data_IF_703728351126
#
_entry.id   IF_703728351126
#
_cell.length_a   1.000
_cell.length_b   1.000
_cell.length_c   1.000
_cell.angle_alpha   90.00
_cell.angle_beta   90.00
_cell.angle_gamma   90.00
#
_symmetry.space_group_name_H-M   'P 1'
#
loop_
_entity.id
_entity.type
_entity.pdbx_description
1 polymer ?
#
# COMPACT_ATOMS: atom_id res chain seq x y z
N UNK A 1 -33.16 8.81 -95.94
CA UNK A 1 -34.38 8.68 -95.06
C UNK A 1 -33.58 7.81 -93.40
N UNK A 2 -33.52 8.81 -92.79
CA UNK A 2 -33.22 8.62 -91.51
C UNK A 2 -34.10 8.65 -90.25
N UNK A 3 -34.00 7.60 -89.45
CA UNK A 3 -34.89 7.37 -88.12
C UNK A 3 -34.25 7.68 -86.95
N UNK A 4 -34.42 9.09 -86.06
CA UNK A 4 -34.04 9.19 -84.62
C UNK A 4 -33.64 8.12 -83.47
N UNK A 5 -33.00 7.75 -82.64
CA UNK A 5 -32.50 7.13 -82.06
C UNK A 5 -33.42 8.05 -80.92
N UNK A 6 -34.09 6.83 -79.61
CA UNK A 6 -34.23 8.02 -78.69
C UNK A 6 -33.68 7.39 -77.49
N UNK A 7 -32.91 8.59 -76.59
CA UNK A 7 -32.09 8.10 -75.60
C UNK A 7 -33.18 8.16 -74.64
N UNK A 8 -33.08 7.11 -73.85
CA UNK A 8 -34.40 6.60 -72.56
C UNK A 8 -32.88 7.17 -71.44
N UNK A 9 -33.41 8.15 -70.55
CA UNK A 9 -32.24 9.05 -69.70
C UNK A 9 -33.28 8.65 -68.75
N UNK A 10 -32.28 6.92 -67.65
CA UNK A 10 -33.00 6.68 -66.73
C UNK A 10 -32.92 7.59 -64.69
N UNK A 11 -33.98 8.07 -64.81
CA UNK A 11 -34.31 8.85 -63.77
C UNK A 11 -33.20 7.81 -62.21
N UNK A 12 -31.99 8.28 -61.57
CA UNK A 12 -31.54 7.40 -60.28
C UNK A 12 -32.31 8.36 -59.70
N UNK A 13 -33.27 7.58 -58.50
CA UNK A 13 -33.77 8.14 -57.25
C UNK A 13 -32.55 8.77 -56.26
N UNK A 14 -32.21 9.87 -56.64
CA UNK A 14 -31.08 9.99 -55.93
C UNK A 14 -31.24 10.45 -54.38
N UNK A 15 -32.82 11.01 -53.65
CA UNK A 15 -33.22 11.42 -52.62
C UNK A 15 -33.67 10.01 -51.43
N UNK A 16 -33.84 8.90 -52.29
CA UNK A 16 -33.83 7.70 -51.54
C UNK A 16 -32.69 7.30 -50.65
N UNK A 17 -31.28 7.42 -51.47
CA UNK A 17 -29.75 6.97 -50.98
C UNK A 17 -29.29 8.27 -49.77
N UNK A 18 -29.80 9.17 -49.96
CA UNK A 18 -29.39 10.42 -49.07
C UNK A 18 -30.17 9.78 -47.55
N UNK A 19 -31.60 9.63 -48.01
CA UNK A 19 -32.37 9.49 -46.81
C UNK A 19 -31.72 8.43 -45.83
N UNK A 20 -31.23 7.09 -46.47
CA UNK A 20 -30.52 5.76 -46.11
C UNK A 20 -29.84 6.29 -45.16
N UNK A 21 -28.71 6.81 -46.03
CA UNK A 21 -27.67 7.23 -45.40
C UNK A 21 -27.12 8.49 -44.32
N UNK A 22 -28.89 9.09 -44.09
CA UNK A 22 -29.04 10.14 -43.03
C UNK A 22 -29.42 9.22 -42.11
N UNK A 23 -30.08 8.42 -41.93
CA UNK A 23 -31.16 7.51 -40.95
C UNK A 23 -29.77 6.69 -40.53
N UNK A 24 -28.89 6.14 -41.22
CA UNK A 24 -28.16 5.27 -40.53
C UNK A 24 -26.69 6.14 -40.13
N UNK A 25 -26.36 6.87 -40.24
CA UNK A 25 -25.74 7.85 -39.31
C UNK A 25 -25.89 8.33 -38.23
N UNK A 26 -27.52 8.69 -37.85
CA UNK A 26 -28.16 9.25 -36.97
C UNK A 26 -28.27 8.46 -36.12
N UNK A 27 -28.71 6.78 -36.94
CA UNK A 27 -29.13 5.12 -35.66
C UNK A 27 -27.14 5.46 -35.31
N UNK A 28 -26.37 5.44 -35.77
CA UNK A 28 -24.84 5.12 -35.64
C UNK A 28 -24.58 5.83 -34.66
N UNK A 29 -24.92 7.26 -34.56
CA UNK A 29 -24.50 8.44 -33.54
C UNK A 29 -25.41 8.37 -32.60
N UNK A 30 -26.46 7.88 -32.50
CA UNK A 30 -27.43 8.00 -31.23
C UNK A 30 -26.71 6.49 -30.81
N UNK A 31 -26.38 5.10 -31.06
CA UNK A 31 -26.01 4.29 -30.93
C UNK A 31 -24.32 4.47 -29.93
N UNK A 32 -23.67 5.34 -30.66
CA UNK A 32 -22.21 6.00 -29.80
C UNK A 32 -22.60 6.84 -28.28
N UNK A 33 -23.74 7.51 -28.45
CA UNK A 33 -24.03 8.16 -27.51
C UNK A 33 -25.07 7.54 -26.29
N UNK A 34 -25.27 6.39 -26.22
CA UNK A 34 -25.93 5.52 -25.80
C UNK A 34 -24.45 4.66 -24.58
N UNK A 35 -23.42 4.55 -25.55
CA UNK A 35 -22.53 3.62 -24.43
C UNK A 35 -21.16 4.04 -24.40
N UNK A 36 -21.40 5.44 -23.83
CA UNK A 36 -20.29 6.54 -22.68
C UNK A 36 -21.01 6.02 -21.74
N UNK A 37 -20.51 5.34 -20.48
CA UNK A 37 -20.23 5.00 -19.20
C UNK A 37 -20.61 6.73 -18.27
N UNK A 38 -21.43 7.23 -18.16
CA UNK A 38 -21.42 8.34 -17.40
C UNK A 38 -20.51 8.30 -16.62
N UNK A 39 -19.46 9.14 -16.38
CA UNK A 39 -18.37 9.10 -15.54
C UNK A 39 -19.36 9.52 -14.58
N UNK A 40 -18.72 8.48 -13.60
CA UNK A 40 -19.38 8.96 -12.24
C UNK A 40 -18.67 10.08 -11.78
N UNK A 41 -18.96 11.46 -10.99
CA UNK A 41 -18.16 11.82 -10.16
C UNK A 41 -17.35 11.86 -9.10
N UNK A 42 -16.22 11.17 -9.09
CA UNK A 42 -15.60 10.54 -7.95
C UNK A 42 -15.84 11.07 -6.61
N UNK A 43 -16.55 10.72 -5.61
CA UNK A 43 -16.55 11.77 -4.55
C UNK A 43 -15.64 11.44 -3.19
N UNK A 44 -14.60 12.09 -2.93
CA UNK A 44 -14.02 12.43 -2.09
C UNK A 44 -14.74 12.82 -0.41
N UNK A 45 -14.96 12.00 0.73
CA UNK A 45 -15.67 12.29 1.97
C UNK A 45 -14.55 11.81 2.93
N UNK A 46 -14.26 12.91 3.61
CA UNK A 46 -13.92 12.95 4.98
C UNK A 46 -14.75 12.06 5.90
N UNK A 47 -14.00 10.80 6.65
CA UNK A 47 -14.82 10.33 7.49
C UNK A 47 -14.36 10.48 8.98
N UNK A 48 -13.11 11.13 9.13
CA UNK A 48 -13.03 11.48 10.47
C UNK A 48 -11.13 12.19 10.44
N UNK A 49 -11.42 13.35 11.22
CA UNK A 49 -10.13 14.65 11.25
C UNK A 49 -9.59 14.66 12.51
N UNK A 50 -8.34 13.91 12.99
CA UNK A 50 -7.49 13.56 13.86
C UNK A 50 -7.17 14.61 14.65
N UNK A 51 -7.47 15.33 15.63
CA UNK A 51 -7.21 16.37 16.68
C UNK A 51 -6.10 16.74 17.44
N UNK A 52 -5.24 15.59 17.09
CA UNK A 52 -3.42 14.95 17.94
C UNK A 52 -4.16 15.16 19.76
N UNK A 53 -5.36 14.84 19.73
CA UNK A 53 -5.48 15.02 21.36
C UNK A 53 -5.49 13.31 21.48
N UNK A 54 -6.58 12.47 22.17
CA UNK A 54 -6.82 11.58 22.77
C UNK A 54 -7.22 10.72 21.42
N UNK A 55 -7.62 10.87 20.42
CA UNK A 55 -7.91 9.93 18.96
C UNK A 55 -7.00 10.30 18.27
N UNK A 56 -5.53 10.49 18.91
CA UNK A 56 -4.40 10.67 17.86
C UNK A 56 -4.42 11.99 16.94
N UNK A 57 -3.12 11.34 16.02
CA UNK A 57 -3.00 12.11 15.15
C UNK A 57 -1.58 11.68 14.08
N UNK A 58 -1.37 12.46 12.69
CA UNK A 58 -0.86 12.35 11.71
C UNK A 58 -0.28 10.26 11.47
N UNK A 59 -1.88 9.98 11.30
CA UNK A 59 -1.38 8.57 10.20
C UNK A 59 -0.35 8.88 9.82
N UNK A 60 0.46 7.60 9.82
CA UNK A 60 1.74 7.19 8.78
C UNK A 60 1.08 5.38 7.75
N UNK A 61 0.21 4.94 8.32
CA UNK A 61 0.27 3.83 7.97
C UNK A 61 -1.24 3.85 7.44
N UNK A 62 -1.45 2.99 6.36
CA UNK A 62 -2.92 2.61 5.68
C UNK A 62 -3.80 1.59 6.76
N UNK A 63 -4.68 1.55 6.73
CA UNK A 63 -6.11 0.91 6.90
C UNK A 63 -5.84 -0.36 7.23
N UNK A 64 -6.69 -1.01 7.88
CA UNK A 64 -6.61 -2.77 7.71
C UNK A 64 -8.88 -3.05 8.28
N UNK A 65 -9.20 -3.53 7.46
CA UNK A 65 -10.89 -3.62 7.15
C UNK A 65 -11.28 -4.81 7.80
N UNK A 66 -12.09 -4.95 9.08
CA UNK A 66 -12.89 -6.22 9.24
C UNK A 66 -14.01 -6.79 8.20
N UNK A 67 -14.39 -7.86 8.35
CA UNK A 67 -15.78 -8.18 7.87
C UNK A 67 -16.68 -7.63 7.58
N UNK A 68 -17.24 -6.80 8.93
CA UNK A 68 -18.09 -5.95 9.14
C UNK A 68 -17.83 -4.00 8.66
N UNK A 69 -16.36 -3.96 7.78
CA UNK A 69 -16.03 -2.73 7.56
C UNK A 69 -16.15 -1.63 8.32
N UNK A 70 -15.45 -1.74 9.20
CA UNK A 70 -14.73 -1.19 10.61
C UNK A 70 -13.27 -1.29 9.76
N UNK A 71 -12.89 -0.07 10.10
CA UNK A 71 -11.41 0.48 9.95
C UNK A 71 -10.21 0.77 11.13
N UNK A 72 -9.45 -0.38 10.86
CA UNK A 72 -8.38 0.13 12.04
C UNK A 72 -6.98 0.34 11.50
N UNK A 73 -6.96 1.44 12.35
CA UNK A 73 -5.22 2.31 12.04
C UNK A 73 -4.21 2.50 13.59
N UNK A 74 -3.51 3.33 13.00
CA UNK A 74 -2.64 3.66 14.00
C UNK A 74 -1.75 5.21 13.75
N UNK A 75 -1.89 6.01 15.04
CA UNK A 75 -1.22 6.68 14.56
C UNK A 75 0.12 6.80 15.86
N UNK A 76 1.16 7.65 15.03
CA UNK A 76 2.78 7.92 15.81
C UNK A 76 2.23 9.03 17.09
N UNK A 77 1.23 10.19 16.79
CA UNK A 77 0.98 11.18 17.45
C UNK A 77 -0.30 10.84 18.46
N UNK A 78 -0.48 12.01 19.87
CA UNK A 78 -1.44 12.00 20.36
C UNK A 78 -1.26 10.77 21.66
N UNK A 79 -2.76 10.59 21.95
CA UNK A 79 -3.03 9.67 23.39
C UNK A 79 -2.35 10.99 24.32
N UNK A 80 -1.69 9.68 24.99
CA UNK A 80 0.06 10.15 26.22
C UNK A 80 0.92 10.79 25.62
N UNK A 81 0.82 11.29 23.73
CA UNK A 81 2.50 11.66 23.05
C UNK A 81 3.02 10.75 22.69
N UNK A 82 2.79 9.20 22.65
CA UNK A 82 3.17 8.07 21.89
C UNK A 82 2.44 7.68 21.21
N UNK A 83 1.15 7.98 20.77
CA UNK A 83 0.73 7.34 19.74
C UNK A 83 -0.58 6.48 20.07
N UNK A 84 -1.16 6.07 19.69
CA UNK A 84 -2.66 5.57 19.43
C UNK A 84 -3.06 4.16 18.35
N UNK A 85 -3.65 3.16 18.75
CA UNK A 85 -4.29 2.17 18.20
C UNK A 85 -6.05 2.70 17.69
N UNK A 86 -6.44 2.70 16.69
CA UNK A 86 -7.69 3.28 16.77
C UNK A 86 -8.92 2.38 15.84
N UNK A 87 -10.29 2.32 15.93
CA UNK A 87 -10.78 2.11 15.28
C UNK A 87 -11.74 2.68 14.78
N UNK A 88 -12.27 3.14 13.57
CA UNK A 88 -13.32 4.08 12.86
C UNK A 88 -14.26 2.83 12.13
N UNK A 89 -15.42 2.99 13.03
CA UNK A 89 -16.85 1.93 12.76
C UNK A 89 -17.72 2.68 11.85
N UNK A 90 -18.66 2.48 11.13
CA UNK A 90 -20.22 3.22 10.67
C UNK A 90 -20.94 2.99 11.47
N UNK A 91 -21.75 4.02 12.01
CA UNK A 91 -23.16 3.95 12.92
C UNK A 91 -24.04 4.15 11.86
N UNK A 92 -25.13 4.03 12.87
CA UNK A 92 -26.46 4.63 11.63
C UNK A 92 -26.60 6.13 12.48
N UNK A 93 -25.63 6.83 12.79
CA UNK A 93 -25.46 8.33 12.79
C UNK A 93 -24.37 8.68 12.26
N UNK A 94 -23.36 7.64 11.68
CA UNK A 94 -22.22 7.90 11.30
C UNK A 94 -20.80 7.33 11.01
N UNK A 95 -19.53 7.58 10.92
CA UNK A 95 -18.62 7.31 11.53
C UNK A 95 -18.27 7.41 12.49
N UNK A 96 -17.88 6.80 13.19
CA UNK A 96 -17.29 7.00 15.03
C UNK A 96 -15.93 5.96 14.96
N UNK A 97 -15.07 7.13 15.77
CA UNK A 97 -13.77 7.10 16.33
C UNK A 97 -13.77 6.53 17.60
N UNK A 98 -12.80 5.19 17.68
CA UNK A 98 -12.75 4.51 19.36
C UNK A 98 -11.12 4.54 19.34
N UNK A 99 -10.53 4.75 20.24
CA UNK A 99 -8.91 4.64 20.43
C UNK A 99 -9.25 3.27 21.41
N UNK A 100 -8.46 2.15 20.59
CA UNK A 100 -8.57 1.24 21.20
C UNK A 100 -7.43 0.90 21.87
N UNK A 101 -6.42 1.65 21.73
CA UNK A 101 -4.85 1.45 23.04
C UNK A 101 -3.98 2.65 22.67
N UNK A 102 -3.95 3.25 23.60
CA UNK A 102 -3.14 4.63 24.16
C UNK A 102 -1.57 4.39 24.26
N UNK A 103 -0.41 4.56 23.12
CA UNK A 103 0.77 4.27 24.09
C UNK A 103 1.18 4.84 24.59
N UNK A 104 1.88 4.35 26.10
CA UNK A 104 2.34 5.54 27.04
C UNK A 104 3.84 5.30 27.30
N UNK A 105 4.79 5.09 26.42
CA UNK A 105 6.06 4.82 25.93
C UNK A 105 7.21 4.53 27.19
N UNK A 106 8.42 4.27 27.20
CA UNK A 106 9.08 3.68 28.20
C UNK A 106 9.24 2.41 27.90
N UNK A 107 10.02 2.27 29.32
CA UNK A 107 10.67 0.54 29.18
C UNK A 107 9.69 -0.38 28.54
N UNK A 108 8.49 -0.31 29.42
CA UNK A 108 7.27 -1.41 29.35
C UNK A 108 6.38 -1.44 27.86
N UNK A 109 5.98 -0.05 27.50
CA UNK A 109 5.17 -0.22 26.27
C UNK A 109 5.76 0.94 24.93
N UNK A 110 5.24 0.42 23.38
CA UNK A 110 5.56 1.21 22.69
C UNK A 110 5.35 2.68 22.12
N UNK A 111 5.77 2.90 21.70
CA UNK A 111 5.88 4.29 21.45
C UNK A 111 6.12 4.80 19.60
N UNK A 112 5.64 5.87 19.07
CA UNK A 112 5.47 6.05 17.50
C UNK A 112 4.90 4.33 16.92
N UNK A 113 3.89 3.88 17.09
CA UNK A 113 3.54 3.36 16.03
C UNK A 113 2.93 4.02 14.34
N UNK A 114 4.03 3.57 13.18
CA UNK A 114 3.75 4.10 12.20
C UNK A 114 3.47 3.07 10.93
N UNK A 115 3.46 1.96 11.69
CA UNK A 115 3.50 0.74 10.64
C UNK A 115 1.72 0.82 10.61
N UNK A 116 1.16 -0.44 9.99
CA UNK A 116 -0.49 -0.68 9.72
C UNK A 116 -0.71 -2.00 10.81
N UNK A 117 -1.76 -1.95 11.52
CA UNK A 117 -1.87 -3.10 12.46
C UNK A 117 -2.73 -4.24 11.57
N UNK A 118 -2.22 -5.29 11.69
CA UNK A 118 -3.03 -6.31 10.80
C UNK A 118 -3.69 -7.49 11.42
N UNK A 119 -5.03 -8.30 11.59
CA UNK A 119 -5.25 -9.00 12.13
C UNK A 119 -4.59 -10.40 11.98
N UNK A 120 -3.99 -11.13 12.83
CA UNK A 120 -3.73 -12.13 12.85
C UNK A 120 -4.80 -13.30 12.49
N UNK A 121 -4.21 -14.51 12.58
CA UNK A 121 -4.87 -15.88 12.58
C UNK A 121 -6.11 -15.90 13.60
N UNK A 122 -5.60 -15.73 14.98
CA UNK A 122 -6.08 -15.81 16.21
C UNK A 122 -7.51 -14.36 16.00
N UNK A 123 -7.18 -13.60 15.53
CA UNK A 123 -8.21 -12.46 15.61
C UNK A 123 -7.80 -11.33 16.28
N UNK A 124 -6.90 -11.02 16.72
CA UNK A 124 -5.93 -10.54 17.82
C UNK A 124 -5.60 -9.21 16.34
N UNK A 125 -5.12 -8.36 16.73
CA UNK A 125 -4.75 -6.89 15.91
C UNK A 125 -3.04 -7.15 16.70
N UNK A 126 -2.25 -6.84 15.55
CA UNK A 126 -0.81 -7.38 15.73
C UNK A 126 0.14 -5.96 14.85
N UNK A 127 0.97 -5.53 15.86
CA UNK A 127 1.82 -3.92 14.65
C UNK A 127 3.36 -3.88 15.41
N UNK A 128 3.61 -3.07 15.32
CA UNK A 128 5.14 -2.48 15.60
C UNK A 128 5.14 -1.34 16.20
N UNK A 129 6.03 -0.58 17.11
CA UNK A 129 6.44 0.68 16.69
C UNK A 129 7.87 1.03 16.80
N UNK A 130 7.87 2.16 16.35
CA UNK A 130 8.86 2.70 16.04
C UNK A 130 10.10 3.00 17.01
N UNK A 131 9.89 3.15 18.37
CA UNK A 131 10.01 3.42 19.43
C UNK A 131 9.80 2.98 20.67
N UNK A 132 10.05 2.79 21.84
CA UNK A 132 9.94 2.11 23.25
C UNK A 132 10.13 0.78 23.66
N UNK A 133 9.98 0.27 24.29
CA UNK A 133 10.55 -1.08 24.79
C UNK A 133 12.20 -0.94 25.60
N UNK A 134 12.49 -1.78 26.53
CA UNK A 134 13.31 -1.17 27.60
C UNK A 134 14.87 -0.45 27.17
N UNK A 135 14.65 -0.84 25.93
CA UNK A 135 16.34 0.18 25.11
C UNK A 135 15.81 1.25 24.01
N UNK A 136 14.07 1.76 24.35
CA UNK A 136 13.76 2.48 22.77
C UNK A 136 13.87 1.82 21.45
N UNK A 137 14.07 1.11 20.87
CA UNK A 137 14.11 0.42 19.83
C UNK A 137 13.00 -0.35 19.36
N UNK A 138 12.37 -0.02 19.57
CA UNK A 138 10.68 -0.75 19.62
C UNK A 138 10.68 -1.92 19.75
N UNK A 139 9.08 -2.05 19.61
CA UNK A 139 8.52 -3.95 20.47
C UNK A 139 7.84 -3.70 19.21
N UNK A 140 7.47 -5.22 19.14
CA UNK A 140 6.24 -6.03 18.24
C UNK A 140 5.13 -5.95 19.40
N UNK A 141 3.84 -5.99 18.80
CA UNK A 141 2.82 -6.29 19.83
C UNK A 141 1.85 -6.73 19.63
N UNK A 142 0.43 -7.70 20.22
CA UNK A 142 -0.97 -7.56 19.66
C UNK A 142 -1.69 -6.94 20.58
N UNK A 143 -2.91 -6.69 20.27
CA UNK A 143 -3.99 -6.12 21.10
C UNK A 143 -5.55 -6.86 21.26
N UNK A 144 -5.61 -7.39 21.92
CA UNK A 144 -6.82 -7.98 22.15
C UNK A 144 -8.39 -7.26 22.55
N UNK A 145 -9.48 -7.71 22.16
CA UNK A 145 -10.61 -7.16 22.19
C UNK A 145 -10.99 -7.44 23.88
N UNK A 146 -11.30 -6.81 25.05
CA UNK A 146 -11.88 -7.08 26.31
C UNK A 146 -12.60 -8.29 26.05
N UNK A 147 -12.88 -9.19 26.73
CA UNK A 147 -13.16 -10.75 27.21
C UNK A 147 -14.72 -10.46 27.60
N UNK A 148 -15.02 -9.29 28.27
CA UNK A 148 -16.57 -9.17 28.46
C UNK A 148 -17.71 -8.10 27.95
N UNK A 149 -18.52 -7.64 27.76
CA UNK A 149 -19.27 -7.27 26.64
C UNK A 149 -18.73 -5.68 27.41
N UNK A 150 -18.01 -4.74 27.20
CA UNK A 150 -17.97 -3.50 27.38
C UNK A 150 -19.78 -2.05 27.71
N UNK A 151 -19.61 -2.02 28.34
CA UNK A 151 -20.37 -1.32 28.59
C UNK A 151 -20.23 0.44 29.08
N UNK A 152 -19.05 1.19 28.39
CA UNK A 152 -18.38 2.40 28.50
C UNK A 152 -18.14 2.52 26.86
N UNK A 153 -17.84 3.97 26.72
CA UNK A 153 -17.57 4.51 25.69
C UNK A 153 -16.02 4.06 24.54
N UNK A 154 -15.47 4.20 26.23
CA UNK A 154 -13.95 3.59 26.05
C UNK A 154 -13.85 1.76 26.72
N UNK A 155 -13.59 1.38 25.73
CA UNK A 155 -13.69 -0.20 25.88
C UNK A 155 -11.81 -0.35 25.25
N UNK A 156 -10.43 0.03 25.72
CA UNK A 156 -9.54 -0.23 25.89
C UNK A 156 -9.07 -1.74 25.30
N UNK A 157 -8.42 -1.86 24.35
CA UNK A 157 -8.03 -3.59 24.75
C UNK A 157 -7.21 -3.81 25.23
N UNK A 158 -6.71 -5.01 25.45
CA UNK A 158 -5.88 -5.47 26.41
C UNK A 158 -4.15 -5.38 25.41
N UNK A 159 -2.98 -4.90 25.51
CA UNK A 159 -1.59 -5.02 24.76
C UNK A 159 -0.87 -6.34 25.75
N UNK A 160 -0.50 -6.82 24.67
CA UNK A 160 0.63 -7.33 25.05
C UNK A 160 1.67 -7.19 24.09
N UNK A 161 2.63 -6.97 24.81
CA UNK A 161 4.44 -6.96 24.44
C UNK A 161 4.75 -8.43 23.90
N UNK A 162 4.84 -8.68 22.29
CA UNK A 162 5.24 -10.04 21.97
C UNK A 162 7.32 -9.67 22.42
N UNK A 163 7.23 -9.17 21.57
CA UNK A 163 9.23 -8.93 21.54
C UNK A 163 9.76 -6.97 22.12
N UNK A 164 10.54 -7.26 22.08
CA UNK A 164 11.39 -5.77 22.67
C UNK A 164 12.66 -5.78 22.03
N UNK A 165 13.07 -4.86 20.87
CA UNK A 165 14.52 -4.74 20.05
C UNK A 165 15.53 -4.48 21.09
N UNK A 166 16.17 -4.84 21.41
CA UNK A 166 17.40 -4.41 22.07
C UNK A 166 18.96 -3.92 21.75
N UNK A 167 18.67 -3.67 19.92
CA UNK A 167 19.16 -3.08 18.96
C UNK A 167 20.44 -3.90 18.76
N UNK A 168 20.80 -4.56 19.35
CA UNK A 168 22.55 -5.31 19.34
C UNK A 168 22.03 -6.77 18.80
N UNK A 169 22.00 -7.01 17.74
CA UNK A 169 21.97 -8.88 16.76
C UNK A 169 20.30 -8.74 16.82
N UNK A 170 19.45 -8.25 17.36
CA UNK A 170 18.12 -8.58 17.35
C UNK A 170 17.22 -7.33 16.38
N UNK A 171 17.76 -6.25 15.64
CA UNK A 171 17.61 -5.02 15.54
C UNK A 171 17.22 -3.80 16.02
N UNK A 172 16.60 -2.76 15.22
CA UNK A 172 16.38 -1.33 15.78
C UNK A 172 14.80 -0.60 15.01
N UNK A 173 14.08 -0.28 15.54
CA UNK A 173 12.99 0.45 14.49
C UNK A 173 12.39 -0.08 13.79
N UNK A 174 11.55 -1.26 13.99
CA UNK A 174 10.78 -2.07 12.85
C UNK A 174 9.36 -1.25 12.65
N UNK A 175 9.26 -0.32 12.99
CA UNK A 175 7.93 0.40 12.90
C UNK A 175 7.57 0.92 11.45
N UNK A 176 8.42 0.66 10.48
CA UNK A 176 8.02 1.40 8.64
C UNK A 176 7.28 -0.24 8.21
N UNK A 177 7.98 -1.43 8.47
CA UNK A 177 6.90 -1.79 7.41
C UNK A 177 5.95 -2.78 8.00
N UNK A 178 5.26 -3.60 7.15
CA UNK A 178 3.99 -4.72 7.62
C UNK A 178 4.61 -5.54 8.36
N UNK A 179 3.69 -6.11 8.86
CA UNK A 179 3.96 -7.57 9.36
C UNK A 179 3.44 -8.73 8.39
N UNK A 180 4.07 -9.66 8.32
CA UNK A 180 3.47 -11.11 7.84
C UNK A 180 3.10 -12.35 8.48
N UNK A 181 2.64 -12.93 8.61
CA UNK A 181 2.29 -14.20 9.00
C UNK A 181 2.15 -15.27 8.01
N UNK A 182 2.80 -16.50 8.60
CA UNK A 182 2.84 -18.11 8.20
C UNK A 182 1.66 -18.44 8.44
N UNK A 183 1.17 -20.06 7.95
CA UNK A 183 0.53 -20.48 7.86
C UNK A 183 0.07 -21.22 9.38
N UNK A 184 1.20 -21.36 10.15
CA UNK A 184 1.55 -21.60 11.68
C UNK A 184 1.12 -20.41 12.48
N UNK A 185 0.88 -19.42 12.17
CA UNK A 185 0.87 -17.92 12.81
C UNK A 185 2.20 -17.46 13.71
N UNK A 186 3.04 -17.91 12.73
CA UNK A 186 4.52 -17.08 12.94
C UNK A 186 4.44 -15.77 12.36
N UNK A 187 5.30 -14.97 13.26
CA UNK A 187 5.43 -13.37 12.76
C UNK A 187 6.55 -13.29 11.85
N UNK A 188 6.49 -12.49 10.93
CA UNK A 188 7.63 -11.91 10.25
C UNK A 188 7.58 -10.80 9.80
N UNK A 189 8.96 -9.74 9.88
CA UNK A 189 9.06 -8.15 9.87
C UNK A 189 10.39 -7.64 9.66
N UNK A 190 10.75 -6.66 9.77
CA UNK A 190 11.84 -6.37 8.89
C UNK A 190 12.67 -5.26 10.51
N UNK A 191 13.59 -4.75 10.43
CA UNK A 191 13.82 -3.48 11.29
C UNK A 191 14.76 -2.96 10.42
N UNK A 192 14.79 -1.25 10.61
CA UNK A 192 15.51 -0.64 9.86
C UNK A 192 16.63 -0.47 10.05
N UNK A 193 17.59 -0.31 10.98
CA UNK A 193 18.74 -0.60 11.70
C UNK A 193 18.76 -1.49 12.51
N UNK A 194 20.30 -1.99 13.15
CA UNK A 194 20.65 -2.66 13.82
C UNK A 194 20.93 -4.09 13.06
N UNK A 195 21.00 -5.32 13.85
CA UNK A 195 21.82 -6.55 13.58
C UNK A 195 23.00 -6.04 13.65
N UNK A 196 23.93 -7.70 13.21
CA UNK A 196 25.14 -7.47 13.14
C UNK A 196 26.13 -7.21 12.16
N UNK A 197 25.57 -6.15 11.34
CA UNK A 197 25.87 -5.38 10.42
C UNK A 197 25.36 -3.67 10.52
N UNK A 198 24.64 -3.57 11.58
CA UNK A 198 23.94 -2.29 11.85
C UNK A 198 22.80 -1.54 10.97
N UNK A 199 22.56 -2.10 9.92
CA UNK A 199 21.70 -1.53 8.60
C UNK A 199 20.45 -2.59 8.39
N UNK A 200 19.87 -3.20 9.42
CA UNK A 200 18.91 -3.87 9.35
C UNK A 200 18.62 -5.44 9.66
N UNK A 201 17.41 -6.21 9.93
CA UNK A 201 17.34 -7.44 10.42
C UNK A 201 16.11 -7.89 9.23
N UNK A 202 15.55 -8.85 8.79
CA UNK A 202 14.17 -9.90 8.64
C UNK A 202 14.42 -10.64 9.64
N UNK A 203 13.50 -10.58 11.18
CA UNK A 203 13.51 -11.30 12.01
C UNK A 203 11.84 -12.28 11.88
N UNK A 204 11.97 -13.38 13.17
CA UNK A 204 10.50 -14.19 12.86
C UNK A 204 10.30 -14.35 14.40
N UNK A 205 8.89 -14.15 14.59
CA UNK A 205 8.84 -14.71 16.21
C UNK A 205 8.17 -15.61 15.90
N UNK A 206 8.39 -16.67 16.51
CA UNK A 206 7.74 -18.25 17.16
C UNK A 206 7.02 -18.29 17.99
N UNK A 207 5.62 -18.68 18.27
CA UNK A 207 4.99 -18.61 19.05
C UNK A 207 5.37 -20.20 19.65
N UNK A 208 5.49 -19.98 21.05
CA UNK A 208 5.25 -21.30 21.95
C UNK A 208 4.59 -21.52 23.30
N UNK A 209 3.37 -21.81 23.26
CA UNK A 209 2.12 -21.60 24.36
C UNK A 209 1.79 -20.22 24.61
N UNK A 210 2.08 -19.16 25.78
CA UNK A 210 1.61 -17.95 25.49
C UNK A 210 2.96 -17.38 25.22
N UNK A 211 4.34 -17.96 24.95
CA UNK A 211 5.53 -16.91 24.83
C UNK A 211 6.27 -17.08 23.39
N UNK A 212 6.75 -15.48 23.31
CA UNK A 212 7.33 -16.28 21.84
C UNK A 212 8.52 -15.88 21.59
N UNK A 213 9.19 -16.41 20.56
CA UNK A 213 10.94 -16.61 20.84
C UNK A 213 11.25 -15.56 19.17
N UNK A 214 11.70 -14.48 19.61
CA UNK A 214 12.74 -13.81 18.05
C UNK A 214 13.71 -14.47 17.49
N UNK A 215 13.86 -14.78 16.40
CA UNK A 215 14.86 -15.34 15.82
C UNK A 215 15.21 -14.12 14.82
N UNK A 216 16.62 -13.95 14.59
CA UNK A 216 17.22 -13.37 13.47
C UNK A 216 17.30 -14.59 11.99
N UNK A 217 16.44 -14.24 11.13
CA UNK A 217 16.46 -14.78 9.77
C UNK A 217 17.72 -14.79 9.17
N UNK A 218 18.01 -12.96 8.51
CA UNK A 218 18.89 -12.72 7.82
C UNK A 218 19.32 -10.86 8.88
N UNK A 219 20.85 -10.89 9.16
CA UNK A 219 21.34 -9.49 9.13
C UNK A 219 22.28 -9.10 8.12
N UNK A 220 21.37 -7.80 7.64
CA UNK A 220 21.78 -7.56 6.14
C UNK A 220 23.17 -6.61 6.87
N UNK A 221 24.20 -6.45 5.45
CA UNK A 221 25.82 -6.28 6.08
C UNK A 221 25.90 -5.22 4.68
N UNK A 222 27.33 -4.51 4.81
CA UNK A 222 27.42 -3.05 4.08
C UNK A 222 28.52 -3.95 3.17
N UNK A 223 27.90 -5.30 2.58
CA UNK A 223 28.75 -5.75 1.51
C UNK A 223 29.32 -5.35 0.40
N UNK A 224 28.17 -4.00 -0.23
CA UNK A 224 28.02 -3.73 -1.46
C UNK A 224 27.72 -4.18 -2.58
N UNK A 225 26.92 -5.85 -2.30
CA UNK A 225 25.88 -6.70 -3.16
C UNK A 225 25.06 -7.02 -2.46
N UNK A 226 24.48 -6.63 -1.33
CA UNK A 226 23.03 -6.91 -0.71
C UNK A 226 22.40 -5.95 -0.13
N UNK A 227 21.19 -5.99 -0.37
CA UNK A 227 20.39 -4.82 0.43
C UNK A 227 21.01 -4.25 1.60
N UNK A 228 20.61 -3.69 2.29
CA UNK A 228 20.34 -2.77 3.22
C UNK A 228 19.42 -1.31 3.73
N UNK A 229 19.05 -1.55 5.07
CA UNK A 229 18.27 -0.50 5.14
C UNK A 229 16.74 -1.03 4.77
N UNK A 230 15.85 -2.03 4.88
CA UNK A 230 14.83 -2.45 4.56
C UNK A 230 13.98 -1.58 5.43
N UNK A 231 12.84 -1.25 4.83
CA UNK A 231 12.00 -0.22 5.01
C UNK A 231 10.47 -0.90 5.08
N UNK A 232 10.08 -1.56 3.59
CA UNK A 232 9.17 -1.76 3.84
C UNK A 232 8.88 -3.48 4.27
N UNK A 233 8.19 -3.54 4.49
CA UNK A 233 7.69 -4.94 5.26
C UNK A 233 8.27 -6.52 4.45
N UNK A 234 7.19 -7.95 4.96
CA UNK A 234 7.51 -8.86 3.78
C UNK A 234 6.65 -9.59 3.66
N UNK A 235 6.71 -10.26 2.09
CA UNK A 235 5.98 -11.32 1.62
C UNK A 235 6.63 -12.90 1.77
N UNK A 236 5.49 -13.64 1.67
CA UNK A 236 5.94 -15.13 2.01
C UNK A 236 5.22 -15.64 0.57
N UNK A 237 6.14 -16.45 -0.08
CA UNK A 237 5.23 -17.72 -0.86
C UNK A 237 5.09 -19.08 -0.08
N UNK A 238 4.48 -19.72 -0.78
CA UNK A 238 3.66 -20.69 -0.68
C UNK A 238 5.05 -21.91 -0.26
N UNK A 239 6.06 -21.99 -0.99
CA UNK A 239 7.51 -22.38 0.14
C UNK A 239 8.28 -21.89 0.97
N UNK A 240 7.58 -20.88 1.58
CA UNK A 240 8.25 -20.29 2.48
C UNK A 240 9.19 -19.29 2.56
N UNK A 241 9.52 -18.79 1.18
CA UNK A 241 10.81 -18.08 0.83
C UNK A 241 10.10 -16.16 1.01
N UNK A 242 11.35 -15.58 1.96
CA UNK A 242 10.34 -14.13 2.01
C UNK A 242 11.19 -12.58 1.00
N UNK A 243 10.29 -12.34 0.76
CA UNK A 243 10.73 -11.31 -0.49
C UNK A 243 9.95 -10.27 0.52
N UNK A 244 11.34 -8.87 -0.13
CA UNK A 244 11.26 -7.41 0.64
C UNK A 244 11.96 -6.72 -0.11
N UNK A 245 11.94 -5.27 0.35
CA UNK A 245 13.10 -4.21 -0.34
C UNK A 245 13.78 -3.69 0.70
N UNK A 246 14.70 -3.17 -0.28
CA UNK A 246 15.38 -2.55 0.90
C UNK A 246 16.35 -0.95 0.30
N UNK A 247 16.14 0.19 1.06
CA UNK A 247 16.55 1.42 0.42
C UNK A 247 18.14 1.17 0.01
N UNK A 248 18.69 1.09 0.30
CA UNK A 248 20.17 0.54 -0.25
C UNK A 248 20.46 -0.64 -0.84
N UNK A 249 21.82 -0.96 -1.46
CA UNK A 249 22.01 -1.56 -2.06
C UNK A 249 23.32 -1.30 -3.27
N UNK A 250 23.57 -2.39 -4.69
CA UNK A 250 24.85 -1.94 -4.87
C UNK A 250 25.17 -0.52 -5.76
N UNK A 251 23.84 -0.21 -5.89
CA UNK A 251 23.94 1.52 -6.80
C UNK A 251 23.78 2.21 -5.15
N UNK A 252 22.89 2.05 -4.26
CA UNK A 252 22.69 2.84 -3.10
C UNK A 252 20.94 3.37 -3.53
N UNK A 253 20.50 2.99 -4.29
CA UNK A 253 18.74 3.17 -5.09
C UNK A 253 18.12 2.28 -4.40
N UNK A 254 18.21 1.06 -3.52
CA UNK A 254 17.60 -0.14 -3.22
C UNK A 254 17.37 -1.08 -4.06
N UNK A 255 17.36 -2.43 -2.99
CA UNK A 255 16.66 -3.92 -4.33
C UNK A 255 15.46 -4.21 -3.53
N UNK A 256 15.19 -5.48 -4.23
CA UNK A 256 14.18 -6.53 -4.07
C UNK A 256 14.84 -7.49 -3.65
N UNK A 257 14.76 -8.08 -2.93
CA UNK A 257 15.83 -9.19 -1.98
C UNK A 257 14.74 -11.07 -2.04
N UNK A 258 15.32 -12.04 -2.23
CA UNK A 258 14.58 -12.96 -2.22
C UNK A 258 15.45 -13.62 -0.57
N UNK A 259 15.00 -14.20 0.52
CA UNK A 259 15.60 -14.93 1.65
C UNK A 259 14.71 -16.16 1.53
N UNK A 260 15.96 -17.52 1.28
CA UNK A 260 15.56 -18.21 0.82
C UNK A 260 16.41 -19.35 2.32
N UNK A 261 15.80 -20.42 2.41
CA UNK A 261 16.23 -21.57 2.79
C UNK A 261 16.80 -22.68 2.74
N UNK A 262 17.74 -23.21 1.84
CA UNK A 262 17.99 -24.48 1.15
C UNK A 262 18.68 -25.64 1.92
N UNK A 263 19.47 -25.08 3.00
CA UNK A 263 19.83 -25.93 4.07
C UNK A 263 19.62 -25.38 5.45
N UNK A 264 20.85 -25.57 6.60
CA UNK A 264 20.72 -25.04 7.59
C UNK A 264 21.00 -23.72 7.65
N UNK A 265 20.79 -22.51 6.97
CA UNK A 265 20.88 -21.37 7.40
C UNK A 265 19.93 -20.71 6.09
N UNK A 266 19.61 -19.67 6.47
CA UNK A 266 18.93 -17.78 5.21
C UNK A 266 20.22 -17.55 4.28
N UNK A 267 19.79 -17.50 3.12
CA UNK A 267 20.62 -17.30 2.05
C UNK A 267 19.87 -16.16 1.42
N UNK A 268 20.42 -14.84 1.33
CA UNK A 268 19.69 -13.67 0.53
C UNK A 268 20.05 -13.85 -1.12
N UNK A 269 19.38 -13.39 -1.82
CA UNK A 269 19.39 -13.32 -3.07
C UNK A 269 18.53 -11.85 -3.57
N UNK A 270 19.71 -11.06 -4.30
CA UNK A 270 19.35 -9.89 -5.02
C UNK A 270 18.34 -10.66 -6.37
N UNK A 271 16.91 -9.97 -6.38
CA UNK A 271 16.07 -10.29 -7.19
C UNK A 271 16.20 -9.32 -8.60
N UNK A 272 16.06 -7.94 -7.62
CA UNK A 272 15.97 -6.90 -8.67
C UNK A 272 17.41 -5.82 -8.12
N UNK A 273 17.73 -5.47 -8.93
CA UNK A 273 18.85 -3.90 -8.26
C UNK A 273 18.13 -2.72 -8.63
N UNK A 274 17.50 -1.81 -7.92
CA UNK A 274 17.22 -0.37 -9.09
C UNK A 274 18.41 0.86 -9.31
N UNK A 275 17.99 1.57 -9.88
CA UNK A 275 18.70 2.90 -10.54
C UNK A 275 19.33 2.32 -11.74
N UNK A 276 19.61 1.66 -11.92
CA UNK A 276 20.15 0.94 -13.30
C UNK A 276 19.41 1.89 -14.84
N UNK A 277 20.40 1.96 -15.83
CA UNK A 277 19.70 3.09 -16.88
C UNK A 277 19.15 1.78 -17.98
N UNK A 278 18.19 2.25 -18.83
CA UNK A 278 17.70 3.40 -18.82
C UNK A 278 16.21 3.88 -17.50
N UNK A 279 15.86 5.00 -16.85
CA UNK A 279 14.96 4.93 -16.23
C UNK A 279 14.35 4.16 -15.01
N UNK A 280 14.86 3.11 -14.91
CA UNK A 280 14.76 2.58 -13.70
C UNK A 280 13.87 3.24 -12.49
N UNK A 281 13.82 2.98 -11.34
CA UNK A 281 13.26 3.25 -9.97
C UNK A 281 14.18 3.46 -9.35
N UNK A 282 14.05 3.99 -7.95
CA UNK A 282 14.95 3.92 -6.95
C UNK A 282 13.68 4.23 -5.69
N UNK A 283 14.66 4.10 -4.70
CA UNK A 283 14.13 3.94 -3.09
C UNK A 283 12.49 3.30 -3.48
N UNK A 284 12.13 1.79 -3.22
CA UNK A 284 11.44 1.35 -2.92
C UNK A 284 10.94 1.02 -1.49
N UNK A 285 10.24 1.99 -1.02
CA UNK A 285 9.10 1.82 0.38
C UNK A 285 8.19 0.78 0.96
N UNK A 286 7.63 0.69 -0.30
CA UNK A 286 6.17 0.07 -0.45
C UNK A 286 7.10 -1.52 0.33
N UNK A 287 5.98 -2.03 0.90
CA UNK A 287 5.46 -3.51 1.25
C UNK A 287 5.04 -4.14 0.00
N UNK A 288 6.08 -5.20 -0.88
CA UNK A 288 5.67 -5.71 -2.26
C UNK A 288 4.23 -6.41 -1.55
N UNK A 289 3.50 -6.61 -2.46
CA UNK A 289 2.16 -7.54 -2.70
C UNK A 289 2.87 -8.76 -3.83
N UNK A 290 1.91 -10.00 -3.32
CA UNK A 290 1.89 -10.89 -4.16
C UNK A 290 0.69 -11.26 -4.79
N UNK A 291 0.70 -11.82 -6.22
CA UNK A 291 -0.06 -12.99 -6.93
C UNK A 291 -0.24 -14.39 -6.48
N UNK A 292 -1.15 -15.02 -7.02
CA UNK A 292 -1.77 -16.30 -6.94
C UNK A 292 -0.46 -16.98 -7.70
N UNK A 293 0.04 -16.19 -8.85
CA UNK A 293 0.89 -16.99 -9.77
C UNK A 293 2.31 -16.46 -9.53
N UNK A 294 2.66 -16.06 -8.07
CA UNK A 294 4.20 -15.46 -7.52
C UNK A 294 4.60 -14.33 -7.79
N UNK A 295 3.83 -13.65 -8.71
CA UNK A 295 3.99 -12.54 -9.22
C UNK A 295 4.43 -11.23 -8.25
N UNK A 296 5.59 -10.77 -7.80
CA UNK A 296 5.36 -9.75 -7.00
C UNK A 296 5.55 -8.13 -7.93
N UNK A 297 4.66 -7.10 -6.85
CA UNK A 297 4.39 -5.85 -7.22
C UNK A 297 4.81 -5.15 -6.52
N UNK A 298 5.32 -3.95 -6.23
CA UNK A 298 5.83 -2.73 -5.89
C UNK A 298 5.73 -1.38 -6.55
N UNK A 299 6.79 -0.55 -5.76
CA UNK A 299 6.82 0.82 -6.45
C UNK A 299 7.90 1.32 -5.90
N UNK A 300 8.21 2.52 -6.48
CA UNK A 300 9.41 3.21 -6.11
C UNK A 300 9.08 4.54 -5.56
N UNK A 301 9.53 5.22 -4.84
CA UNK A 301 9.18 6.77 -4.35
C UNK A 301 9.87 7.61 -5.46
N UNK A 302 11.18 7.15 -6.75
CA UNK A 302 11.89 7.83 -6.86
C UNK A 302 11.94 7.01 -8.76
N UNK A 303 12.70 7.70 -9.46
CA UNK A 303 13.15 7.14 -10.82
C UNK A 303 12.15 7.21 -11.78
N UNK A 304 12.19 6.13 -12.79
CA UNK A 304 11.30 6.47 -13.96
C UNK A 304 11.66 7.74 -14.87
N UNK A 305 11.00 7.66 -15.74
CA UNK A 305 11.16 8.66 -16.94
C UNK A 305 11.04 10.22 -16.40
N UNK A 306 9.88 10.08 -15.18
CA UNK A 306 9.92 11.21 -14.89
C UNK A 306 10.26 11.81 -13.47
N UNK A 307 11.21 11.00 -12.83
CA UNK A 307 11.65 11.03 -11.53
C UNK A 307 10.37 11.18 -10.33
N UNK A 308 9.56 10.93 -10.47
CA UNK A 308 8.50 10.59 -9.98
C UNK A 308 8.08 9.30 -9.07
N UNK A 309 9.01 8.27 -9.41
CA UNK A 309 8.93 6.57 -8.94
C UNK A 309 7.89 6.20 -9.90
N UNK A 310 8.10 4.74 -9.66
CA UNK A 310 7.17 3.84 -10.78
C UNK A 310 6.68 2.45 -10.33
N UNK A 311 5.74 2.46 -10.90
CA UNK A 311 5.07 0.69 -10.52
C UNK A 311 5.44 -0.07 -11.15
N UNK A 312 6.19 -1.25 -10.44
CA UNK A 312 6.83 -2.30 -11.25
C UNK A 312 5.88 -3.82 -11.25
N UNK A 313 6.58 -4.38 -11.95
CA UNK A 313 6.25 -6.35 -11.58
C UNK A 313 7.46 -7.25 -11.64
N UNK A 314 7.48 -8.13 -11.02
CA UNK A 314 8.46 -9.14 -10.95
C UNK A 314 8.02 -10.50 -11.00
N UNK A 315 8.52 -10.55 -12.89
CA UNK A 315 7.27 -12.05 -12.85
C UNK A 315 8.64 -13.53 -12.62
N UNK A 316 8.35 -14.43 -11.95
CA UNK A 316 9.55 -15.45 -12.10
C UNK A 316 9.43 -16.63 -13.41
N UNK A 317 11.08 -16.33 -13.42
CA UNK A 317 11.03 -16.74 -14.93
C UNK A 317 12.11 -17.79 -14.97
N UNK A 318 12.05 -19.41 -14.65
CA UNK A 318 12.93 -20.18 -13.98
C UNK A 318 13.91 -20.11 -12.82
N UNK A 319 14.97 -19.98 -13.25
CA UNK A 319 15.76 -19.62 -11.66
C UNK A 319 16.15 -17.86 -11.92
N UNK A 320 15.31 -17.19 -12.75
CA UNK A 320 15.36 -16.28 -12.83
C UNK A 320 14.27 -14.95 -12.48
N UNK A 321 14.22 -13.72 -12.49
CA UNK A 321 12.88 -12.69 -12.69
C UNK A 321 12.95 -12.30 -13.75
N UNK A 322 11.99 -11.61 -14.05
CA UNK A 322 11.57 -10.63 -15.70
C UNK A 322 11.03 -9.41 -14.77
N UNK A 323 11.79 -8.53 -14.84
CA UNK A 323 11.17 -7.13 -14.48
C UNK A 323 10.79 -6.18 -15.80
N UNK A 324 9.49 -5.60 -15.11
CA UNK A 324 8.39 -4.62 -16.28
C UNK A 324 8.23 -3.80 -15.34
N UNK A 325 8.15 -2.29 -15.62
CA UNK A 325 7.58 -1.05 -15.25
C UNK A 325 6.63 -1.10 -15.72
N UNK A 326 5.50 -0.94 -14.87
CA UNK A 326 4.05 -1.03 -15.48
C UNK A 326 3.62 0.23 -16.14
N UNK A 327 4.01 1.30 -14.91
CA UNK A 327 4.00 2.95 -14.99
C UNK A 327 5.12 3.24 -14.36
N UNK A 328 5.38 4.76 -15.04
CA UNK A 328 6.04 5.67 -14.74
C UNK A 328 5.02 6.53 -13.96
N UNK A 329 4.95 7.24 -12.93
CA UNK A 329 3.91 8.05 -12.05
C UNK A 329 4.21 9.78 -12.89
N UNK A 330 3.39 9.76 -13.26
CA UNK A 330 3.48 11.87 -13.70
C UNK A 330 4.12 12.73 -12.57
N UNK A 331 5.18 13.32 -12.60
CA UNK A 331 5.59 14.35 -12.44
C UNK A 331 4.96 15.82 -12.08
N UNK A 332 4.05 16.17 -11.55
CA UNK A 332 4.15 17.62 -11.28
C UNK A 332 4.32 18.61 -10.81
N UNK A 333 4.90 18.89 -9.24
CA UNK A 333 5.31 20.00 -8.82
C UNK A 333 6.54 20.08 -7.87
N UNK A 334 6.72 18.50 -7.33
CA UNK A 334 7.36 18.56 -6.05
C UNK A 334 7.39 16.59 -5.95
N UNK A 335 7.71 16.19 -6.99
CA UNK A 335 7.59 14.89 -6.89
C UNK A 335 8.15 13.83 -5.70
N UNK A 336 7.07 13.46 -4.46
CA UNK A 336 7.04 12.60 -4.20
C UNK A 336 6.46 11.58 -4.42
N UNK A 337 6.82 10.00 -4.96
CA UNK A 337 6.37 8.71 -4.71
C UNK A 337 5.54 8.22 -4.13
N UNK A 338 4.60 7.15 -3.82
CA UNK A 338 4.51 5.81 -3.37
C UNK A 338 5.18 5.43 -1.96
N UNK A 339 4.88 5.35 -1.22
CA UNK A 339 5.09 5.05 0.06
C UNK A 339 4.82 3.68 0.82
N UNK A 340 3.24 3.78 0.49
CA UNK A 340 2.91 2.31 0.73
C UNK A 340 3.00 1.35 0.10
N UNK A 341 2.13 0.17 0.49
CA UNK A 341 2.17 -0.66 -0.39
C UNK A 341 0.96 -1.36 -1.13
N UNK A 342 1.06 -1.15 -2.69
CA UNK A 342 0.17 -1.73 -3.39
C UNK A 342 -1.44 -2.30 -2.65
N UNK A 343 -2.29 -1.86 -3.27
CA UNK A 343 -3.81 -2.51 -3.24
C UNK A 343 -4.17 -3.38 -4.36
N UNK A 344 -4.18 -4.57 -4.62
CA UNK A 344 -4.91 -5.21 -5.35
C UNK A 344 -6.44 -5.67 -5.52
N UNK A 345 -7.46 -5.60 -6.48
CA UNK A 345 -8.60 -5.81 -6.24
C UNK A 345 -9.00 -7.23 -7.13
N UNK A 346 -9.78 -7.72 -6.87
CA UNK A 346 -10.27 -9.39 -7.78
C UNK A 346 -10.02 -8.88 -9.22
N UNK A 347 -9.96 -7.95 -9.83
CA UNK A 347 -9.99 -7.99 -11.06
C UNK A 347 -7.89 -7.78 -11.86
N UNK A 348 -7.37 -8.01 -10.95
CA UNK A 348 -6.20 -7.15 -10.78
C UNK A 348 -5.43 -6.10 -11.01
N UNK A 349 -6.84 -4.56 -10.87
CA UNK A 349 -6.19 -3.78 -10.80
C UNK A 349 -5.42 -2.79 -9.46
N UNK A 350 -4.33 -2.44 -9.87
CA UNK A 350 -3.46 -1.69 -8.75
C UNK A 350 -3.90 -0.32 -8.23
N UNK A 351 -3.88 -0.41 -6.95
CA UNK A 351 -4.51 0.98 -6.46
C UNK A 351 -3.35 1.34 -5.48
N UNK A 352 -2.74 2.71 -5.41
CA UNK A 352 -2.03 3.41 -4.34
C UNK A 352 -2.14 4.63 -4.43
N UNK A 353 -1.39 5.70 -3.27
CA UNK A 353 -1.63 7.03 -3.11
C UNK A 353 0.17 7.52 -3.55
N UNK A 354 0.71 8.75 -3.65
CA UNK A 354 1.45 9.65 -4.16
C UNK A 354 1.75 10.37 -2.92
N UNK A 355 2.58 10.17 -2.30
CA UNK A 355 3.24 11.56 -1.53
C UNK A 355 3.07 12.83 -1.09
N UNK A 356 3.73 13.05 -2.02
CA UNK A 356 4.01 14.84 -2.76
C UNK A 356 3.64 14.81 -4.87
N UNK A 357 2.65 14.07 -5.42
CA UNK A 357 2.16 14.11 -6.43
C UNK A 357 1.17 15.33 -6.55
N UNK A 358 0.67 14.90 -7.93
CA UNK A 358 -0.95 15.49 -7.56
C UNK A 358 -0.48 17.48 -8.06
N UNK A 359 -1.47 18.36 -8.37
CA UNK A 359 -1.58 18.90 -9.19
C UNK A 359 -0.99 20.57 -8.21
N UNK A 360 -1.12 20.51 -6.91
CA UNK A 360 -0.49 21.62 -5.66
C UNK A 360 0.51 20.62 -5.05
N UNK A 361 1.06 19.25 -5.30
CA UNK A 361 1.54 18.43 -4.85
C UNK A 361 1.59 18.11 -3.45
N UNK A 362 0.48 17.93 -3.20
CA UNK A 362 -0.13 17.60 -1.90
C UNK A 362 -0.56 15.97 -1.97
N UNK A 363 -0.05 14.71 -3.11
CA UNK A 363 -0.33 13.96 -3.06
C UNK A 363 -1.66 13.57 -4.02
N UNK A 364 -2.10 11.93 -4.45
CA UNK A 364 -3.09 11.90 -5.24
C UNK A 364 -3.48 10.41 -4.99
N UNK A 365 -4.26 10.13 -4.96
CA UNK A 365 -4.88 8.47 -5.63
C UNK A 365 -4.61 8.28 -6.77
N UNK A 366 -4.03 7.02 -6.78
CA UNK A 366 -4.29 6.77 -8.71
C UNK A 366 -4.70 4.74 -8.51
N UNK A 367 -4.96 4.84 -9.74
CA UNK A 367 -5.49 3.15 -10.04
C UNK A 367 -4.40 2.56 -11.49
N UNK A 368 -3.89 1.64 -11.89
CA UNK A 368 -3.66 1.17 -13.03
C UNK A 368 -4.35 -0.26 -13.02
N UNK A 369 -5.11 0.03 -14.49
CA UNK A 369 -6.14 -0.95 -15.07
C UNK A 369 -4.95 -1.98 -16.05
N UNK A 370 -5.09 -3.47 -15.86
CA UNK A 370 -4.53 -4.05 -17.04
C UNK A 370 -5.33 -3.72 -18.60
N UNK A 371 -4.66 -3.87 -19.23
CA UNK A 371 -4.66 -3.22 -20.56
C UNK A 371 -4.15 -4.14 -22.05
N UNK A 372 -4.69 -5.37 -22.08
CA UNK A 372 -3.78 -6.01 -22.88
C UNK A 372 -2.47 -6.36 -22.71
N UNK A 373 -1.30 -5.99 -23.43
CA UNK A 373 0.32 -5.91 -23.05
C UNK A 373 0.78 -4.74 -21.90
N UNK A 374 -0.10 -3.93 -21.66
CA UNK A 374 0.15 -2.47 -21.27
C UNK A 374 -0.64 -2.00 -19.63
N UNK A 375 -0.56 -1.26 -19.20
CA UNK A 375 -1.05 -0.83 -18.82
C UNK A 375 -1.56 0.52 -18.11
N UNK A 376 -2.92 0.86 -17.94
CA UNK A 376 -3.44 2.45 -17.84
C UNK A 376 -3.33 3.02 -16.75
N UNK A 377 -2.86 3.91 -16.69
CA UNK A 377 -2.56 4.88 -15.72
C UNK A 377 -3.98 5.80 -15.47
N UNK A 378 -4.38 5.87 -14.12
CA UNK A 378 -5.59 6.93 -13.94
C UNK A 378 -5.53 7.69 -12.49
N UNK A 379 -5.55 8.66 -13.07
CA UNK A 379 -5.61 9.43 -11.85
C UNK A 379 -6.94 9.71 -11.07
N UNK A 380 -7.26 9.12 -9.93
CA UNK A 380 -8.58 9.06 -8.83
C UNK A 380 -8.83 10.28 -8.46
N UNK A 381 -7.82 11.28 -7.68
CA UNK A 381 -7.92 12.54 -7.00
C UNK A 381 -6.95 12.67 -6.57
N UNK A 382 -6.61 14.61 -7.22
CA UNK A 382 -5.79 15.45 -6.25
C UNK A 382 -5.84 15.81 -5.30
N UNK A 383 -5.42 15.68 -4.12
CA UNK A 383 -5.39 16.24 -2.76
C UNK A 383 -5.05 17.70 -2.94
N UNK A 384 -5.91 18.64 -2.07
CA UNK A 384 -5.17 19.97 -2.41
C UNK A 384 -5.02 20.44 -1.01
N UNK A 385 -4.76 20.17 -0.11
CA UNK A 385 -4.52 20.56 1.27
C UNK A 385 -5.27 20.72 2.28
N UNK A 386 -7.46 21.26 1.70
CA UNK A 386 -8.15 21.23 2.41
C UNK A 386 -9.07 20.53 3.02
N UNK A 387 -9.08 18.97 1.81
CA UNK A 387 -9.28 17.84 1.71
C UNK A 387 -8.48 16.94 1.87
N UNK A 388 -7.29 17.39 2.48
CA UNK A 388 -6.17 16.00 2.87
C UNK A 388 -4.86 16.33 2.11
N UNK A 389 -3.31 16.28 2.81
CA UNK A 389 -2.32 16.04 1.77
C UNK A 389 -1.65 14.79 2.34
N UNK A 390 -0.57 14.68 1.69
CA UNK A 390 0.55 13.79 1.91
C UNK A 390 -0.23 12.42 2.39
N UNK A 391 -0.72 11.69 1.92
CA UNK A 391 -1.31 9.87 1.85
C UNK A 391 0.22 9.52 2.19
N UNK A 392 0.36 8.44 2.80
CA UNK A 392 1.65 7.59 3.05
C UNK A 392 1.45 6.29 3.37
N UNK A 393 0.48 5.95 3.40
CA UNK A 393 0.00 4.24 3.62
C UNK A 393 -0.56 3.77 2.39
N UNK A 394 -1.23 2.63 2.49
CA UNK A 394 -1.58 1.81 1.56
C UNK A 394 -3.28 2.25 1.28
N UNK A 395 -3.85 2.01 0.24
CA UNK A 395 -5.46 2.18 0.17
C UNK A 395 -6.41 0.83 0.54
N UNK A 396 -7.44 1.14 1.16
CA UNK A 396 -8.20 0.07 1.30
C UNK A 396 -9.53 0.10 0.25
N UNK A 397 -9.84 -1.21 -0.15
CA UNK A 397 -11.20 -1.47 -1.15
C UNK A 397 -12.09 -2.08 -0.29
N UNK A 398 -13.53 -1.65 -0.40
CA UNK A 398 -14.36 -2.35 0.24
C UNK A 398 -14.74 -3.57 -1.22
N UNK A 399 -16.15 -3.91 -0.80
CA UNK A 399 -16.72 -4.71 -1.94
C UNK A 399 -17.70 -4.24 -3.26
N UNK A 400 -17.77 -2.45 -3.02
CA UNK A 400 -18.54 -1.92 -3.54
C UNK A 400 -17.58 -1.01 -4.74
N UNK A 401 -16.19 -1.12 -4.15
CA UNK A 401 -15.42 -0.33 -5.15
C UNK A 401 -14.48 1.13 -4.28
N UNK A 402 -15.53 1.31 -2.95
CA UNK A 402 -15.00 2.48 -2.46
C UNK A 402 -13.89 1.78 -1.98
N UNK A 403 -12.81 3.11 -1.77
CA UNK A 403 -11.22 3.46 -1.81
C UNK A 403 -11.27 4.06 -0.08
N UNK A 404 -10.42 3.44 0.26
CA UNK A 404 -10.24 4.07 2.09
C UNK A 404 -8.87 3.88 2.43
N UNK A 405 -8.44 5.57 2.84
CA UNK A 405 -7.28 5.73 2.99
C UNK A 405 -6.87 6.98 4.14
N UNK A 406 -5.70 7.04 4.75
CA UNK A 406 -4.91 7.96 5.67
C UNK A 406 -4.23 9.19 4.80
N UNK A 407 -4.83 10.00 5.38
CA UNK A 407 -3.74 11.66 5.04
C UNK A 407 -2.73 12.46 6.43
N UNK A 408 -1.94 12.20 5.77
CA UNK A 408 -0.43 13.27 7.36
C UNK A 408 -1.08 14.35 7.33
N UNK A 409 -1.58 15.74 6.55
CA UNK A 409 -1.93 16.57 6.53
C UNK A 409 -3.22 16.84 6.19
N UNK A 410 -4.10 18.01 6.33
CA UNK A 410 -3.87 19.37 7.15
C UNK A 410 -3.82 19.27 8.49
N UNK A 411 -3.48 19.77 9.40
CA UNK A 411 -3.05 19.53 11.05
C UNK A 411 -3.05 18.33 11.65
N UNK A 412 -4.01 17.34 12.09
CA UNK A 412 -3.20 15.88 12.77
C UNK A 412 -3.97 14.84 11.47
N UNK A 413 -4.22 15.21 10.04
CA UNK A 413 -4.23 14.28 9.44
C UNK A 413 -5.95 13.46 9.48
N UNK A 414 -6.30 12.85 8.64
CA UNK A 414 -7.73 12.45 8.00
C UNK A 414 -7.71 11.24 8.19
N UNK A 415 -8.86 10.52 7.99
CA UNK A 415 -9.38 9.54 7.77
C UNK A 415 -10.70 9.60 5.73
N UNK A 416 -10.45 9.19 5.13
CA UNK A 416 -10.90 9.48 3.93
C UNK A 416 -11.67 8.11 3.53
N UNK A 417 -12.36 8.37 2.21
CA UNK A 417 -13.21 7.88 1.49
C UNK A 417 -13.27 8.27 0.72
N UNK A 418 -12.84 7.67 -1.11
CA UNK A 418 -12.97 7.59 -2.59
C UNK A 418 -14.35 7.20 -2.84
N UNK A 419 -15.66 7.44 -3.48
CA UNK A 419 -16.26 6.66 -3.81
C UNK A 419 -16.57 6.84 -5.51
N UNK A 420 -16.09 5.49 -6.38
CA UNK A 420 -16.44 5.89 -7.98
C UNK A 420 -17.37 6.57 -8.59
#
# INVERSE_FOLDING_TARGET
>A
MSAPVQEAISNFDIGARIRTIAVTAVVVLAMAIIAAPAAQAQTLSILHTFTGGQDGGKPQAGLTMDQAGNFYGTTPQGGAGYGTVFKLSHTGAGWVLSTLYTFQGGGSDGAGPIARVLFGPDGALYGTTNAGGDSNFGIVFSLRPPITACRSVQCPWTETVLHRFTGFGDGTNPGYGDLAFDAAGNIYGTTYFGGQGGIGVVFKLTRSGESWTESVLYSFSDSGNEGSLPYGGVVLDSAGNIYGTTLGGINNQGVVFQLSHPGSSWMETVVHSFGGPPNDGEAPYGTLIMDQQGNLYGTTYKGGTTGAGTVYELQPSGNSWTYSILADLPAFSNSGGPTGALTMDGAGNLYDTTYGDGFVGAGNVFELTPSGSSWTYTDLHDFNGQDGSHPYGNVVLDAHGNIYGTTFGPGYGEVWELTP
#
